data_IF_948956644470
#
_entry.id   IF_948956644470
#
_cell.length_a   1.000
_cell.length_b   1.000
_cell.length_c   1.000
_cell.angle_alpha   90.00
_cell.angle_beta   90.00
_cell.angle_gamma   90.00
#
_symmetry.space_group_name_H-M   'P 1'
#
loop_
_entity.id
_entity.type
_entity.pdbx_description
1 polymer ?
#
# COMPACT_ATOMS: atom_id res chain seq x y z
N UNK A 1 24.95 -22.62 7.75
CA UNK A 1 24.84 -23.27 6.69
C UNK A 1 26.55 -24.18 7.15
N UNK A 2 26.70 -25.43 7.49
CA UNK A 2 27.94 -26.37 7.77
C UNK A 2 28.98 -25.80 7.08
N UNK A 3 30.09 -25.67 7.15
CA UNK A 3 30.93 -25.76 6.39
C UNK A 3 31.18 -26.62 5.45
N UNK A 4 31.87 -25.49 4.12
CA UNK A 4 31.95 -26.60 2.96
C UNK A 4 32.94 -28.04 2.98
N UNK A 5 33.65 -28.33 4.00
CA UNK A 5 34.27 -29.41 4.48
C UNK A 5 33.26 -30.29 4.71
N UNK A 6 32.50 -29.86 5.81
CA UNK A 6 31.55 -30.54 6.17
C UNK A 6 29.88 -30.84 4.69
N UNK A 7 30.09 -30.53 3.78
CA UNK A 7 29.20 -30.72 2.76
C UNK A 7 28.19 -29.30 2.99
N UNK A 8 28.53 -28.32 3.27
CA UNK A 8 27.50 -27.51 3.16
C UNK A 8 26.15 -27.16 3.69
N UNK A 9 25.64 -28.20 4.03
CA UNK A 9 24.30 -28.76 4.88
C UNK A 9 23.50 -27.66 5.60
N UNK A 10 22.64 -27.68 5.85
CA UNK A 10 21.93 -26.78 6.76
C UNK A 10 20.58 -27.57 7.33
N UNK A 11 19.84 -27.18 8.66
CA UNK A 11 19.06 -27.45 9.10
C UNK A 11 18.23 -26.27 9.81
N UNK A 12 16.89 -25.85 9.38
CA UNK A 12 16.20 -24.66 9.70
C UNK A 12 15.39 -25.01 10.86
N UNK A 13 15.11 -24.87 11.97
CA UNK A 13 14.46 -24.71 13.20
C UNK A 13 13.29 -24.05 12.65
N UNK A 14 11.83 -23.88 13.14
CA UNK A 14 10.41 -23.12 13.57
C UNK A 14 9.93 -23.16 14.63
N UNK A 15 10.79 -22.84 15.68
CA UNK A 15 10.07 -23.88 16.68
C UNK A 15 8.97 -22.80 17.29
N UNK A 16 7.66 -23.38 17.52
CA UNK A 16 6.42 -22.76 18.18
C UNK A 16 6.01 -22.45 19.02
N UNK A 17 5.76 -21.36 19.82
CA UNK A 17 5.39 -21.04 21.41
C UNK A 17 4.31 -20.54 21.77
N UNK A 18 3.13 -21.35 22.64
CA UNK A 18 2.01 -20.38 23.16
C UNK A 18 2.29 -19.38 23.97
N UNK A 19 1.97 -18.19 23.89
CA UNK A 19 2.06 -17.44 25.37
C UNK A 19 0.94 -17.41 25.56
N UNK A 20 0.78 -16.94 27.05
CA UNK A 20 -0.53 -16.71 27.96
C UNK A 20 -0.80 -15.07 27.91
N UNK A 21 -1.89 -14.60 27.35
CA UNK A 21 -2.47 -13.38 27.09
C UNK A 21 -1.34 -12.79 26.65
N UNK A 22 -0.83 -13.25 25.40
CA UNK A 22 0.46 -12.48 24.89
C UNK A 22 1.53 -11.72 25.38
N UNK A 23 1.91 -12.31 26.78
CA UNK A 23 2.97 -12.71 27.59
C UNK A 23 4.28 -12.88 26.94
N UNK A 24 4.97 -12.12 26.35
CA UNK A 24 6.64 -12.05 26.06
C UNK A 24 7.66 -12.28 27.27
N UNK A 25 6.83 -11.69 28.56
CA UNK A 25 8.37 -11.56 29.18
C UNK A 25 7.84 -13.06 30.49
N UNK A 26 7.23 -13.59 29.79
CA UNK A 26 6.97 -14.84 30.84
C UNK A 26 9.05 -15.91 30.63
N UNK A 27 8.74 -16.91 31.43
CA UNK A 27 10.36 -17.22 31.25
C UNK A 27 10.66 -18.61 30.27
N UNK A 28 9.21 -18.96 29.97
CA UNK A 28 9.70 -19.92 28.76
C UNK A 28 10.17 -18.90 27.35
N UNK A 29 8.68 -18.10 27.02
CA UNK A 29 9.04 -17.19 25.90
C UNK A 29 10.21 -16.21 25.52
N UNK A 30 10.54 -15.89 26.69
CA UNK A 30 11.69 -14.71 27.17
C UNK A 30 13.22 -16.06 26.81
N UNK A 31 13.49 -17.01 27.20
CA UNK A 31 14.51 -18.15 27.07
C UNK A 31 14.63 -18.39 25.64
N UNK A 32 13.56 -18.72 25.22
CA UNK A 32 13.32 -18.99 23.40
C UNK A 32 14.03 -17.84 22.41
N UNK A 33 13.25 -16.97 22.91
CA UNK A 33 13.61 -15.09 22.06
C UNK A 33 15.60 -15.48 22.22
N UNK A 34 15.84 -15.65 23.46
CA UNK A 34 17.43 -15.47 23.65
C UNK A 34 18.19 -16.44 22.98
N UNK A 35 17.56 -17.56 22.60
CA UNK A 35 18.30 -18.26 22.11
C UNK A 35 17.67 -18.36 20.25
N UNK A 36 16.92 -18.21 19.65
CA UNK A 36 16.57 -17.92 18.33
C UNK A 36 17.27 -17.01 17.69
N UNK A 37 17.49 -16.44 16.16
CA UNK A 37 17.73 -15.62 15.82
C UNK A 37 16.56 -14.79 15.28
N UNK A 38 15.57 -15.24 15.94
CA UNK A 38 14.33 -13.81 15.62
C UNK A 38 13.00 -14.57 16.18
N UNK A 39 12.23 -13.52 16.14
CA UNK A 39 10.75 -14.12 16.39
C UNK A 39 9.54 -13.76 15.61
N UNK A 40 8.96 -14.47 14.79
CA UNK A 40 7.62 -14.12 14.21
C UNK A 40 6.63 -13.84 15.65
N UNK A 41 5.78 -12.97 15.18
CA UNK A 41 5.33 -12.97 16.69
C UNK A 41 3.31 -12.37 16.12
N UNK A 42 2.63 -13.03 16.74
CA UNK A 42 0.94 -13.40 16.15
C UNK A 42 0.67 -12.81 17.21
N UNK A 43 -0.24 -11.53 17.02
CA UNK A 43 -1.38 -11.09 17.79
C UNK A 43 -2.95 -11.61 17.51
N UNK A 44 -3.47 -11.78 19.00
CA UNK A 44 -5.08 -11.94 18.71
C UNK A 44 -5.82 -11.32 18.37
N UNK A 45 -4.95 -9.56 18.50
CA UNK A 45 -5.85 -8.32 18.32
C UNK A 45 -6.22 -8.39 16.90
N UNK A 46 -4.54 -8.54 16.37
CA UNK A 46 -4.35 -8.48 14.70
C UNK A 46 -5.32 -9.09 13.92
N UNK A 47 -5.63 -10.66 14.44
CA UNK A 47 -6.59 -11.48 13.86
C UNK A 47 -7.95 -11.39 13.70
N UNK A 48 -8.49 -10.63 14.79
CA UNK A 48 -9.76 -9.99 15.16
C UNK A 48 -10.00 -9.28 14.39
N UNK A 49 -9.09 -8.20 13.91
CA UNK A 49 -9.30 -6.66 12.87
C UNK A 49 -9.20 -7.25 11.77
N UNK A 50 -8.92 -8.80 11.58
CA UNK A 50 -8.94 -9.06 10.04
C UNK A 50 -7.51 -9.68 9.44
N UNK A 51 -6.50 -9.20 10.06
CA UNK A 51 -5.23 -9.17 9.61
C UNK A 51 -4.54 -10.57 9.68
N UNK A 52 -4.24 -11.33 8.77
CA UNK A 52 -4.18 -12.36 8.30
C UNK A 52 -3.04 -12.75 7.37
N UNK A 53 -1.71 -12.90 7.59
CA UNK A 53 -0.73 -14.04 8.86
C UNK A 53 -1.25 -12.29 9.97
N UNK A 54 -1.47 -12.53 10.91
CA UNK A 54 -1.73 -11.60 12.35
C UNK A 54 -0.11 -10.96 12.79
N UNK A 55 0.69 -11.36 11.32
CA UNK A 55 1.89 -10.52 12.61
C UNK A 55 2.05 -9.48 12.95
N UNK A 56 2.62 -9.16 14.35
CA UNK A 56 3.37 -7.73 14.40
C UNK A 56 4.63 -7.55 14.11
N UNK A 57 4.58 -6.71 13.38
CA UNK A 57 6.05 -6.22 12.52
C UNK A 57 6.54 -5.07 12.85
N UNK A 58 6.26 -5.00 14.04
CA UNK A 58 7.14 -3.89 15.20
C UNK A 58 7.90 -4.78 16.42
N UNK A 59 7.48 -6.20 16.84
CA UNK A 59 7.84 -6.85 17.69
C UNK A 59 8.68 -7.97 16.99
N UNK A 60 7.99 -8.34 15.93
CA UNK A 60 8.72 -9.77 15.15
C UNK A 60 9.81 -8.92 14.16
N UNK A 61 11.06 -10.16 14.45
CA UNK A 61 12.16 -9.23 14.24
C UNK A 61 13.36 -10.76 13.15
N UNK A 62 14.09 -10.40 12.40
CA UNK A 62 14.85 -11.28 12.08
C UNK A 62 16.25 -10.74 12.01
N UNK A 63 17.45 -11.59 13.12
CA UNK A 63 18.87 -10.70 13.64
C UNK A 63 19.41 -11.26 11.71
N UNK A 64 19.05 -12.27 11.36
CA UNK A 64 20.26 -12.46 9.63
C UNK A 64 19.78 -11.53 8.97
N UNK A 65 18.42 -10.80 8.94
CA UNK A 65 18.28 -9.97 8.50
C UNK A 65 18.27 -10.02 7.06
N UNK A 66 18.21 -8.85 6.07
CA UNK A 66 18.49 -8.87 4.47
C UNK A 66 19.04 -9.69 3.83
N UNK A 67 20.17 -10.91 4.96
CA UNK A 67 21.25 -11.54 4.43
C UNK A 67 20.67 -12.59 3.68
N UNK A 68 19.18 -13.08 4.51
CA UNK A 68 18.29 -14.37 3.85
C UNK A 68 17.28 -13.31 2.88
N UNK A 69 17.85 -12.75 1.97
CA UNK A 69 16.65 -12.14 1.16
C UNK A 69 17.49 -12.49 -0.44
N UNK A 70 16.58 -12.50 -1.39
CA UNK A 70 17.33 -11.96 -2.47
C UNK A 70 16.96 -10.53 -2.88
N UNK A 71 18.12 -10.78 -3.60
CA UNK A 71 17.84 -9.03 -4.30
C UNK A 71 16.90 -8.08 -4.59
N UNK A 72 15.78 -9.00 -5.67
CA UNK A 72 14.81 -7.95 -5.31
C UNK A 72 13.94 -8.00 -4.34
N UNK A 73 13.87 -9.00 -3.25
CA UNK A 73 13.16 -8.85 -2.21
C UNK A 73 13.66 -7.45 -1.17
N UNK A 74 14.93 -7.74 -0.79
CA UNK A 74 15.69 -6.76 -0.19
C UNK A 74 15.37 -5.20 -0.41
N UNK A 75 14.94 -5.11 -2.05
CA UNK A 75 15.17 -3.88 -2.82
C UNK A 75 13.54 -3.23 -2.12
N UNK A 76 12.61 -3.80 -2.42
CA UNK A 76 10.81 -3.80 -2.03
C UNK A 76 10.64 -3.75 -0.62
N UNK A 77 11.14 -4.85 0.27
CA UNK A 77 10.75 -4.82 1.70
C UNK A 77 11.62 -3.82 2.44
N UNK A 78 12.78 -3.07 1.97
CA UNK A 78 13.11 -2.00 2.80
C UNK A 78 12.24 -0.98 3.15
N UNK A 79 11.32 -0.28 1.87
CA UNK A 79 10.47 0.43 1.96
C UNK A 79 9.42 0.32 2.62
N UNK A 80 8.79 -1.05 2.48
CA UNK A 80 7.72 -1.29 3.63
C UNK A 80 7.86 -1.44 4.76
N UNK A 81 8.83 -1.59 5.43
CA UNK A 81 8.53 -1.76 6.94
C UNK A 81 9.14 -0.46 7.74
N UNK A 82 9.90 0.68 6.61
CA UNK A 82 9.75 2.39 7.06
C UNK A 82 8.13 2.69 6.89
N UNK A 83 7.68 2.18 6.24
CA UNK A 83 6.07 3.09 5.58
C UNK A 83 5.25 1.80 7.04
N UNK A 84 5.05 0.60 7.13
CA UNK A 84 4.41 -0.15 8.31
C UNK A 84 4.61 0.58 9.65
N UNK A 85 6.24 1.32 9.56
CA UNK A 85 6.81 1.62 11.40
C UNK A 85 6.31 3.36 11.24
N UNK A 86 6.02 4.26 9.79
CA UNK A 86 5.06 5.34 9.94
C UNK A 86 3.67 5.35 10.31
N UNK A 87 3.61 4.13 10.00
CA UNK A 87 1.49 4.14 9.99
C UNK A 87 1.44 3.73 11.41
N UNK A 88 1.97 2.26 11.98
CA UNK A 88 1.68 2.40 13.40
C UNK A 88 1.71 3.48 14.64
N UNK A 89 2.85 4.55 14.28
CA UNK A 89 3.17 5.45 14.86
C UNK A 89 2.09 6.48 14.85
N UNK A 90 1.79 6.60 13.82
CA UNK A 90 0.16 7.79 13.51
C UNK A 90 -1.10 7.12 13.72
N UNK A 91 -1.56 5.88 13.06
CA UNK A 91 -2.26 5.03 13.88
C UNK A 91 -2.54 5.30 15.24
N UNK A 92 -1.82 4.95 15.83
CA UNK A 92 -1.78 5.26 17.54
C UNK A 92 -1.83 6.59 18.11
N UNK A 93 -1.54 7.94 17.33
CA UNK A 93 -1.92 9.09 17.16
C UNK A 93 -2.85 9.46 16.98
N UNK A 94 -3.60 8.98 15.99
CA UNK A 94 -5.38 9.23 15.24
C UNK A 94 -5.92 8.96 15.91
N UNK A 95 -5.76 7.75 17.31
CA UNK A 95 -6.70 7.47 18.58
C UNK A 95 -7.04 8.43 19.03
N UNK A 96 -5.70 8.98 19.80
CA UNK A 96 -6.23 10.33 20.44
C UNK A 96 -6.40 11.48 20.20
N UNK A 97 -7.58 11.45 18.92
CA UNK A 97 -9.06 12.24 18.25
C UNK A 97 -8.47 13.80 18.01
N UNK A 98 -7.32 13.85 17.23
CA UNK A 98 -6.45 15.53 17.28
C UNK A 98 -7.12 15.24 15.49
N UNK A 99 -7.44 16.45 14.87
CA UNK A 99 -7.81 16.96 13.65
C UNK A 99 -6.52 16.50 12.91
N UNK A 100 -5.87 15.55 11.83
CA UNK A 100 -5.11 15.29 11.15
C UNK A 100 -4.96 15.90 9.61
N UNK A 101 -3.57 16.42 9.51
CA UNK A 101 -3.54 17.36 8.27
C UNK A 101 -3.40 15.97 6.85
N UNK A 102 -3.87 16.56 5.59
CA UNK A 102 -3.78 15.96 4.74
C UNK A 102 -2.92 15.04 4.44
N UNK A 103 -1.62 14.85 4.62
CA UNK A 103 -0.25 14.53 4.68
C UNK A 103 -0.43 13.35 5.65
N UNK A 104 -1.16 13.57 6.95
CA UNK A 104 -1.13 12.65 7.34
C UNK A 104 -2.66 11.57 7.30
N UNK A 105 -3.30 12.16 6.61
CA UNK A 105 -4.36 10.83 6.34
C UNK A 105 -4.23 10.37 5.09
N UNK A 106 -3.36 10.79 4.04
CA UNK A 106 -2.93 10.38 2.66
C UNK A 106 -2.19 8.64 3.74
N UNK A 107 -0.81 9.34 4.74
CA UNK A 107 0.06 8.39 5.13
C UNK A 107 -0.99 6.85 5.59
N UNK A 108 -1.92 7.72 6.72
CA UNK A 108 -2.68 6.28 7.15
C UNK A 108 -3.40 5.75 6.46
N UNK A 109 -4.42 6.35 4.77
CA UNK A 109 -4.80 5.80 4.29
C UNK A 109 -3.56 4.70 2.89
N UNK A 110 -2.71 5.09 3.05
CA UNK A 110 -1.56 3.93 2.49
C UNK A 110 -1.28 2.93 3.22
N UNK A 111 -0.92 3.26 4.44
CA UNK A 111 -0.57 2.43 5.25
C UNK A 111 -1.83 1.05 5.63
N UNK A 112 -2.70 1.17 5.52
CA UNK A 112 -4.46 0.53 5.71
C UNK A 112 -4.48 -0.27 4.49
N UNK A 113 -3.54 0.52 3.11
CA UNK A 113 -4.18 -0.51 1.51
C UNK A 113 -2.49 -1.47 2.22
N UNK A 114 -1.53 -0.82 2.59
CA UNK A 114 -0.33 -2.17 2.78
C UNK A 114 -0.52 -3.12 3.81
N UNK A 115 -1.42 -2.70 4.60
CA UNK A 115 -1.82 -3.64 5.59
C UNK A 115 -2.68 -4.67 5.30
N UNK A 116 -3.74 -4.30 3.99
CA UNK A 116 -4.57 -5.03 2.96
C UNK A 116 -3.64 -5.87 2.51
N UNK A 117 -2.54 -5.31 1.62
CA UNK A 117 -1.90 -6.12 0.99
C UNK A 117 -1.41 -7.44 1.28
N UNK A 118 -0.85 -7.22 2.72
CA UNK A 118 -0.23 -8.39 3.37
C UNK A 118 -1.35 -9.50 3.76
N UNK A 119 -2.22 -9.64 3.76
CA UNK A 119 -3.37 -10.50 3.94
C UNK A 119 -3.07 -11.55 3.02
N UNK A 120 -3.32 -12.95 3.34
CA UNK A 120 -3.27 -13.87 2.40
C UNK A 120 -4.02 -15.20 3.35
N UNK A 121 -4.70 -15.46 2.73
CA UNK A 121 -5.07 -16.96 2.65
C UNK A 121 -4.38 -18.45 3.34
N UNK A 122 -5.26 -19.03 3.93
CA UNK A 122 -4.15 -20.41 4.39
C UNK A 122 -4.20 -20.89 3.36
N UNK A 123 -2.84 -21.59 3.17
CA UNK A 123 -2.48 -22.74 2.35
C UNK A 123 -2.44 -22.20 1.25
N UNK A 124 -2.47 -20.66 0.59
CA UNK A 124 -2.30 -19.97 -1.01
C UNK A 124 -0.95 -19.46 -0.51
N UNK A 125 0.37 -20.33 -0.19
CA UNK A 125 1.66 -19.49 -0.18
C UNK A 125 1.65 -18.83 -2.04
N UNK A 126 2.53 -17.74 -2.10
CA UNK A 126 2.65 -17.17 -3.29
C UNK A 126 4.28 -17.44 -3.74
N UNK A 127 4.72 -16.84 -4.53
CA UNK A 127 5.79 -17.36 -5.24
C UNK A 127 6.97 -15.85 -4.75
N UNK A 128 8.69 -16.29 -4.92
CA UNK A 128 8.96 -15.13 -4.31
C UNK A 128 8.67 -14.00 -5.35
N UNK A 129 8.34 -14.37 -6.26
CA UNK A 129 8.69 -13.43 -7.54
C UNK A 129 6.57 -12.22 -7.41
N UNK A 130 6.14 -12.89 -6.88
CA UNK A 130 4.50 -12.56 -6.63
C UNK A 130 4.73 -11.84 -5.67
N UNK A 131 5.60 -12.33 -4.34
CA UNK A 131 5.55 -11.31 -3.60
C UNK A 131 6.38 -9.72 -3.74
N UNK A 132 7.14 -10.32 -4.66
CA UNK A 132 8.11 -8.80 -4.91
C UNK A 132 7.00 -8.01 -5.59
N UNK A 133 6.12 -8.06 -6.28
CA UNK A 133 5.56 -7.47 -7.76
C UNK A 133 3.86 -7.13 -6.45
N UNK A 134 3.97 -7.30 -5.68
CA UNK A 134 2.57 -7.46 -4.66
C UNK A 134 3.60 -6.34 -3.25
N UNK A 135 4.31 -6.33 -2.90
CA UNK A 135 5.63 -5.40 -2.11
C UNK A 135 5.21 -4.41 -3.01
N UNK A 136 5.81 -4.15 -4.20
CA UNK A 136 6.66 -2.82 -4.72
C UNK A 136 4.94 -1.93 -5.21
N UNK A 137 4.22 -3.12 -5.87
CA UNK A 137 2.77 -2.40 -5.78
C UNK A 137 2.00 -1.53 -4.49
N UNK A 138 2.48 -2.08 -3.19
CA UNK A 138 1.97 -1.45 -2.09
C UNK A 138 2.81 -0.05 -2.03
N UNK A 139 4.16 -0.57 -2.00
CA UNK A 139 5.19 0.76 -1.40
C UNK A 139 5.07 1.32 -2.59
N UNK A 140 5.22 1.66 -4.16
CA UNK A 140 5.39 2.26 -4.97
C UNK A 140 4.41 3.02 -4.96
N UNK A 141 3.12 3.14 -4.45
CA UNK A 141 1.90 3.89 -4.31
C UNK A 141 0.67 4.31 -5.56
N UNK A 142 0.61 2.71 -5.83
CA UNK A 142 -0.13 2.03 -6.92
C UNK A 142 -1.25 2.00 -6.67
N UNK A 143 -1.33 1.32 -5.12
CA UNK A 143 -2.56 1.16 -4.28
C UNK A 143 -3.67 2.14 -3.81
N UNK A 144 -2.25 3.06 -4.36
CA UNK A 144 -3.20 4.45 -3.79
C UNK A 144 -4.67 4.95 -4.43
N UNK A 145 -4.95 4.50 -5.05
CA UNK A 145 -5.88 4.62 -6.28
C UNK A 145 -7.05 3.53 -5.99
N UNK A 146 -6.63 2.88 -4.90
CA UNK A 146 -7.57 1.72 -4.93
C UNK A 146 -8.12 1.80 -3.22
N UNK A 147 -9.58 1.42 -3.60
CA UNK A 147 -9.91 1.43 -1.81
C UNK A 147 -9.22 0.17 -1.17
N UNK A 148 -9.61 0.22 0.13
CA UNK A 148 -9.07 -0.56 1.16
C UNK A 148 -9.83 -1.93 0.90
N UNK A 149 -10.97 -2.18 0.76
CA UNK A 149 -11.45 -3.02 -0.04
C UNK A 149 -11.63 -4.20 -1.11
N UNK A 150 -10.87 -3.32 -1.51
CA UNK A 150 -10.47 -3.98 -3.30
C UNK A 150 -9.04 -4.22 -3.70
N UNK A 151 -8.14 -3.84 -2.47
CA UNK A 151 -6.95 -4.25 -2.71
C UNK A 151 -6.53 -5.96 -2.85
N UNK A 152 -7.23 -6.46 -2.24
CA UNK A 152 -6.86 -8.07 -2.06
C UNK A 152 -7.49 -8.67 -3.80
N UNK A 153 -8.46 -8.20 -3.91
CA UNK A 153 -8.93 -8.46 -5.51
C UNK A 153 -8.21 -7.83 -6.75
N UNK A 154 -7.68 -6.34 -6.43
CA UNK A 154 -7.13 -6.07 -7.26
C UNK A 154 -5.46 -7.21 -7.54
N UNK A 155 -5.12 -6.78 -6.10
CA UNK A 155 -3.77 -8.30 -6.03
C UNK A 155 -3.93 -9.45 -7.23
N UNK A 156 -5.07 -9.80 -6.46
CA UNK A 156 -5.18 -11.16 -7.55
C UNK A 156 -5.34 -11.61 -8.84
N UNK A 157 -6.02 -10.19 -9.19
CA UNK A 157 -5.90 -10.27 -10.81
C UNK A 157 -4.84 -9.52 -11.30
N UNK A 158 -3.76 -8.33 -10.52
CA UNK A 158 -2.73 -7.99 -11.39
C UNK A 158 -2.00 -8.85 -11.45
N UNK A 159 -1.48 -9.93 -9.91
CA UNK A 159 -0.87 -11.29 -10.13
C UNK A 159 -0.55 -12.15 -11.13
N UNK A 160 -2.16 -12.07 -11.21
CA UNK A 160 -2.65 -13.24 -12.53
C UNK A 160 -2.09 -12.84 -13.72
N UNK A 161 -2.56 -12.40 -14.39
CA UNK A 161 -2.14 -10.56 -15.71
C UNK A 161 -0.36 -10.99 -15.79
N UNK A 162 0.12 -10.64 -14.50
CA UNK A 162 1.78 -10.30 -14.66
C UNK A 162 2.30 -11.72 -15.04
N UNK A 163 1.47 -12.52 -14.59
CA UNK A 163 2.28 -14.24 -14.76
C UNK A 163 1.88 -14.42 -16.20
N UNK A 164 0.11 -14.10 -16.84
CA UNK A 164 0.40 -14.91 -17.86
C UNK A 164 1.09 -14.11 -19.04
N UNK A 165 1.09 -12.50 -18.85
CA UNK A 165 1.81 -11.48 -20.25
C UNK A 165 2.86 -11.28 -20.25
N UNK A 166 3.52 -11.44 -18.70
CA UNK A 166 4.93 -11.41 -18.33
C UNK A 166 6.16 -12.06 -17.65
N UNK A 167 5.83 -13.46 -18.00
CA UNK A 167 6.15 -14.59 -17.24
C UNK A 167 7.97 -14.48 -17.64
N UNK A 168 8.53 -14.17 -18.47
CA UNK A 168 10.00 -13.69 -18.51
C UNK A 168 10.66 -12.47 -17.35
N UNK A 169 10.07 -11.85 -17.21
CA UNK A 169 10.67 -10.84 -16.45
C UNK A 169 9.76 -11.28 -14.98
N UNK A 170 8.91 -12.03 -14.64
CA UNK A 170 8.38 -12.85 -13.33
C UNK A 170 9.57 -14.10 -13.18
N UNK A 171 9.86 -14.97 -14.11
CA UNK A 171 11.36 -15.40 -14.47
C UNK A 171 12.48 -14.94 -13.59
N UNK A 172 12.79 -13.89 -14.71
CA UNK A 172 14.51 -13.21 -13.81
C UNK A 172 14.43 -12.34 -12.52
N UNK A 173 13.03 -12.14 -12.18
CA UNK A 173 12.85 -11.75 -10.57
C UNK A 173 12.66 -12.82 -9.50
N UNK A 174 12.34 -14.61 -10.40
CA UNK A 174 12.74 -15.10 -9.07
C UNK A 174 14.06 -15.79 -9.46
N UNK A 175 14.85 -15.62 -10.36
CA UNK A 175 16.08 -15.89 -10.32
C UNK A 175 17.03 -14.89 -9.94
N UNK A 176 16.70 -13.80 -8.87
CA UNK A 176 17.19 -12.72 -8.20
C UNK A 176 17.58 -11.68 -9.16
N UNK A 177 17.51 -11.40 -10.14
CA UNK A 177 17.79 -10.24 -11.22
C UNK A 177 16.85 -8.79 -10.60
N UNK A 178 17.75 -7.82 -10.49
CA UNK A 178 16.67 -6.72 -9.73
C UNK A 178 17.97 -5.07 -10.66
N UNK A 179 17.47 -4.77 -12.17
CA UNK A 179 17.77 -3.53 -12.55
C UNK A 179 16.95 -2.53 -12.56
N UNK A 180 17.19 -1.28 -12.95
CA UNK A 180 16.27 -0.49 -13.28
C UNK A 180 15.04 -0.45 -14.74
N UNK A 181 15.70 -1.57 -15.36
CA UNK A 181 14.44 -2.10 -16.56
C UNK A 181 13.60 -3.06 -15.58
N UNK A 182 13.86 -3.66 -15.33
CA UNK A 182 13.21 -4.94 -14.78
C UNK A 182 11.93 -3.63 -13.66
N UNK A 183 12.45 -2.57 -12.98
CA UNK A 183 11.68 -2.16 -11.94
C UNK A 183 10.77 -0.98 -12.94
N UNK A 184 11.43 -0.76 -13.89
CA UNK A 184 10.19 0.65 -14.83
C UNK A 184 9.65 -0.73 -15.45
N UNK A 185 9.74 -1.80 -16.19
CA UNK A 185 8.62 -2.95 -16.77
C UNK A 185 7.50 -3.39 -15.67
N UNK A 186 8.39 -3.56 -14.08
CA UNK A 186 7.40 -3.66 -13.64
C UNK A 186 5.93 -2.84 -13.35
N UNK A 187 6.76 -1.58 -12.87
CA UNK A 187 5.90 -0.43 -12.34
C UNK A 187 4.93 -0.08 -13.78
N UNK A 188 5.16 -0.05 -15.03
CA UNK A 188 3.90 -0.19 -16.14
C UNK A 188 3.36 -1.00 -16.37
N UNK A 189 3.91 -2.44 -16.03
CA UNK A 189 2.74 -3.20 -16.16
C UNK A 189 1.57 -3.07 -14.76
N UNK A 190 2.07 -2.97 -13.56
CA UNK A 190 0.99 -2.33 -12.28
C UNK A 190 0.46 -1.38 -12.52
N UNK A 191 0.70 -0.61 -13.28
CA UNK A 191 -0.16 0.98 -13.87
C UNK A 191 -1.23 0.44 -14.52
N UNK A 192 -0.97 -0.37 -15.65
CA UNK A 192 -1.87 -0.70 -16.92
C UNK A 192 -2.98 -1.42 -15.96
N UNK A 193 -2.28 -2.61 -14.94
CA UNK A 193 -3.18 -3.07 -14.20
C UNK A 193 -4.48 -2.57 -13.62
N UNK A 194 -3.97 -1.05 -12.93
CA UNK A 194 -4.83 -0.94 -12.24
C UNK A 194 -5.95 0.23 -13.28
N UNK A 195 -5.61 0.71 -14.11
CA UNK A 195 -6.09 1.33 -15.41
C UNK A 195 -7.42 0.52 -16.06
N UNK A 196 -7.07 -0.85 -16.14
CA UNK A 196 -7.68 -1.75 -16.81
C UNK A 196 -8.64 -2.82 -15.48
N UNK A 197 -8.60 -2.50 -14.16
CA UNK A 197 -8.92 -2.70 -12.94
C UNK A 197 -10.14 -1.89 -12.63
N UNK A 198 -9.89 -0.41 -13.11
CA UNK A 198 -10.65 0.34 -12.56
C UNK A 198 -10.23 1.22 -11.33
N UNK A 199 -9.75 2.78 -11.38
CA UNK A 199 -9.11 2.49 -9.82
C UNK A 199 -10.80 3.51 -9.14
N UNK A 200 -10.76 3.83 -8.06
CA UNK A 200 -11.51 4.16 -7.14
C UNK A 200 -11.08 5.78 -7.12
N UNK A 201 -9.88 6.03 -7.21
CA UNK A 201 -9.54 7.80 -7.05
C UNK A 201 -8.37 7.73 -8.01
N UNK A 202 -8.97 9.46 -8.54
CA UNK A 202 -7.93 9.92 -9.01
C UNK A 202 -6.10 9.86 -8.74
N UNK A 203 -5.53 10.99 -9.71
CA UNK A 203 -4.31 11.17 -9.30
C UNK A 203 -3.85 11.87 -8.33
N UNK A 204 -4.76 12.72 -7.30
CA UNK A 204 -5.03 13.62 -6.67
C UNK A 204 -5.99 13.20 -5.48
N UNK A 205 -6.25 11.69 -5.50
CA UNK A 205 -6.54 11.11 -4.86
C UNK A 205 -8.42 11.33 -3.90
N UNK A 206 -8.72 12.00 -4.78
CA UNK A 206 -10.29 12.31 -5.30
C UNK A 206 -11.26 11.58 -5.42
N UNK A 207 -12.33 10.50 -4.57
CA UNK A 207 -13.29 9.56 -5.36
C UNK A 207 -13.74 10.00 -6.88
N UNK A 208 -13.65 8.70 -7.74
CA UNK A 208 -13.83 8.95 -9.02
C UNK A 208 -16.13 8.70 -8.82
N UNK A 209 -16.55 9.14 -9.47
CA UNK A 209 -17.94 9.00 -9.34
C UNK A 209 -18.09 7.82 -9.24
N UNK A 210 -19.70 7.16 -8.55
CA UNK A 210 -20.11 5.43 -8.76
C UNK A 210 -20.43 5.76 -9.88
N UNK A 211 -19.55 4.48 -11.19
CA UNK A 211 -20.11 4.24 -12.40
C UNK A 211 -18.71 4.51 -13.54
N UNK A 212 -17.45 4.86 -12.47
CA UNK A 212 -16.01 4.99 -13.57
C UNK A 212 -14.97 3.97 -12.96
N UNK A 213 -14.99 3.33 -12.37
CA UNK A 213 -14.20 1.90 -11.47
C UNK A 213 -14.83 0.61 -12.52
N UNK A 214 -15.66 0.96 -13.44
CA UNK A 214 -16.17 0.01 -14.13
C UNK A 214 -15.85 0.23 -15.68
N UNK A 215 -15.44 1.33 -16.33
CA UNK A 215 -14.40 1.47 -17.10
C UNK A 215 -13.18 1.13 -17.56
N UNK A 216 -13.21 -0.16 -18.15
CA UNK A 216 -11.72 -0.39 -18.81
C UNK A 216 -11.69 0.92 -19.62
N UNK A 217 -10.39 1.70 -19.27
CA UNK A 217 -9.84 2.73 -20.28
C UNK A 217 -9.32 2.45 -21.24
N UNK A 218 -9.69 3.35 -22.44
CA UNK A 218 -9.76 3.07 -23.83
C UNK A 218 -8.06 2.87 -24.03
N UNK A 219 -7.57 2.44 -25.00
CA UNK A 219 -6.14 2.45 -25.68
C UNK A 219 -5.52 3.37 -25.76
N UNK A 220 -6.29 5.03 -25.93
CA UNK A 220 -6.06 6.65 -26.29
C UNK A 220 -5.52 7.50 -24.57
N UNK A 221 -6.55 6.52 -23.62
CA UNK A 221 -6.17 7.02 -22.18
C UNK A 221 -4.90 6.76 -21.46
N UNK A 222 -4.78 5.22 -21.90
CA UNK A 222 -3.51 4.48 -21.63
C UNK A 222 -2.31 5.42 -21.83
N UNK A 223 -2.48 5.92 -23.38
CA UNK A 223 -0.86 6.64 -24.10
C UNK A 223 -0.95 7.79 -23.28
N UNK A 224 -1.74 8.46 -21.85
CA UNK A 224 -1.07 9.56 -21.71
C UNK A 224 0.10 9.47 -20.43
N UNK A 225 1.15 9.97 -20.91
CA UNK A 225 2.47 9.84 -19.93
C UNK A 225 2.44 10.14 -18.48
N UNK A 226 2.33 9.63 -17.77
CA UNK A 226 2.55 10.02 -16.12
C UNK A 226 3.40 10.98 -15.98
N UNK A 227 2.81 12.05 -15.61
CA UNK A 227 3.58 13.01 -15.36
C UNK A 227 4.75 13.02 -14.57
N UNK A 228 6.12 13.09 -15.37
CA UNK A 228 6.89 13.36 -14.60
C UNK A 228 7.32 14.65 -13.60
N UNK A 229 7.85 14.48 -12.50
CA UNK A 229 8.67 16.03 -11.77
C UNK A 229 8.71 17.20 -12.10
N UNK A 230 8.23 17.78 -13.24
CA UNK A 230 8.77 18.94 -14.06
C UNK A 230 7.45 19.86 -14.19
N UNK A 231 6.71 19.81 -13.72
CA UNK A 231 5.64 20.67 -13.27
C UNK A 231 5.82 21.77 -12.55
N UNK A 232 6.70 21.52 -11.45
CA UNK A 232 6.46 22.28 -10.25
C UNK A 232 7.55 23.32 -10.10
N UNK A 233 7.85 24.41 -11.02
CA UNK A 233 8.19 25.53 -11.02
C UNK A 233 7.87 26.52 -12.11
N UNK A 234 7.24 27.60 -12.40
CA UNK A 234 6.88 29.08 -12.49
C UNK A 234 5.87 29.22 -12.49
N UNK A 235 5.76 30.73 -11.76
CA UNK A 235 4.45 31.12 -11.36
C UNK A 235 4.38 32.64 -12.40
N UNK A 236 3.60 33.30 -11.63
CA UNK A 236 3.80 34.73 -11.85
C UNK A 236 2.26 35.13 -12.68
N UNK A 237 0.78 34.93 -12.18
CA UNK A 237 0.61 36.90 -11.43
C UNK A 237 0.78 37.88 -13.07
N UNK A 238 -0.83 37.76 -13.38
CA UNK A 238 -1.50 39.09 -13.70
C UNK A 238 -2.77 39.36 -14.12
N UNK A 239 -3.26 39.74 -12.90
CA UNK A 239 -4.77 40.26 -12.87
C UNK A 239 -4.92 41.31 -14.08
N UNK A 240 -6.36 41.40 -14.32
CA UNK A 240 -6.74 42.68 -14.84
C UNK A 240 -8.34 42.47 -15.00
N UNK A 241 -9.05 44.10 -14.38
CA UNK A 241 -10.24 44.43 -14.86
C UNK A 241 -11.04 44.05 -15.49
N UNK A 242 -12.34 44.18 -15.39
CA UNK A 242 -13.31 45.42 -15.11
C UNK A 242 -14.68 45.02 -16.48
N UNK A 243 -15.77 45.52 -15.95
CA UNK A 243 -16.86 45.62 -17.05
C UNK A 243 -18.22 44.88 -17.28
N UNK A 244 -19.05 44.60 -16.63
CA UNK A 244 -20.16 45.09 -16.86
C UNK A 244 -21.53 43.82 -18.00
N UNK A 245 -22.73 44.85 -17.92
CA UNK A 245 -23.98 44.48 -19.17
C UNK A 245 -24.20 43.45 -19.21
N UNK A 246 -25.29 42.93 -19.22
CA UNK A 246 -27.14 43.66 -18.68
C UNK A 246 -27.65 42.34 -19.17
N UNK A 247 -29.30 42.57 -18.55
CA UNK A 247 -30.21 42.31 -19.34
C UNK A 247 -30.65 40.76 -17.72
N UNK A 248 -32.08 40.92 -17.15
CA UNK A 248 -33.11 41.76 -17.40
C UNK A 248 -34.27 40.48 -17.39
N UNK A 249 -34.83 40.64 -16.42
CA UNK A 249 -36.27 40.10 -16.05
C UNK A 249 -37.20 40.13 -14.92
N UNK A 250 -37.92 40.71 -14.36
CA UNK A 250 -38.83 41.59 -14.08
C UNK A 250 -39.85 40.06 -13.09
N UNK A 251 -40.26 40.37 -12.01
CA UNK A 251 -41.52 39.84 -11.68
C UNK A 251 -41.96 40.26 -10.57
N UNK A 252 -43.45 40.95 -10.42
CA UNK A 252 -43.87 42.00 -9.22
C UNK A 252 -43.89 41.39 -8.17
N UNK A 253 -44.19 42.34 -7.12
CA UNK A 253 -45.11 42.67 -5.87
C UNK A 253 -46.19 41.23 -5.46
N UNK A 254 -45.75 41.46 -3.93
CA UNK A 254 -47.24 41.63 -3.02
C UNK A 254 -46.51 42.15 -1.84
N UNK A 255 -47.38 42.91 -1.55
CA UNK A 255 -47.28 44.12 0.16
C UNK A 255 -47.92 43.01 0.83
N UNK A 256 -47.38 42.67 2.25
CA UNK A 256 -48.49 42.89 3.09
C UNK A 256 -47.45 43.50 4.51
N UNK A 257 -47.88 44.47 5.06
CA UNK A 257 -47.37 45.22 6.66
C UNK A 257 -47.51 43.96 7.53
N UNK A 258 -46.78 44.20 8.83
CA UNK A 258 -46.82 45.22 9.76
C UNK A 258 -46.22 44.29 11.04
N UNK A 259 -45.53 45.42 11.79
CA UNK A 259 -45.47 45.81 12.70
C UNK A 259 -44.75 45.41 13.98
N UNK A 260 -43.41 45.19 14.66
CA UNK A 260 -43.34 46.00 15.65
C UNK A 260 -42.84 45.23 17.08
N UNK A 261 -41.83 45.02 17.17
CA UNK A 261 -41.15 45.20 18.75
C UNK A 261 -41.41 44.45 20.31
N UNK A 262 -40.22 43.52 20.06
CA UNK A 262 -39.91 43.43 21.74
C UNK A 262 -38.68 42.63 21.50
#
# INVERSE_FOLDING_TARGET
KLSDEEGAGSLTSLPIIETQASDVSAYIPTNVISITDGQIFLEADLFRSGVRPAINVGISVSRVGGSAQTKPMKKVAGRLRLELSQYRELEAFAQFGSELDADTQATLARGERLVESLNQDERKPWLIEDQVAAIYAGTGGFLDRIKTERVTQFLENMLQRVRSEKSELMDKIAEGEWDDEIEEQLGSEIAEAIDDFGPDFDAEGNPLEEGESDRIMSEDERSREARTDEGRATGDDEGDQGDDDDEGGEHAEDEQEAATTA
#
